data_IF_044925294413
#
_entry.id   IF_044925294413
#
_cell.length_a   1.000
_cell.length_b   1.000
_cell.length_c   1.000
_cell.angle_alpha   90.00
_cell.angle_beta   90.00
_cell.angle_gamma   90.00
#
_symmetry.space_group_name_H-M   'P 1'
#
loop_
_entity.id
_entity.type
_entity.pdbx_description
1 polymer ?
#
# COMPACT_ATOMS: atom_id res chain seq x y z
N UNK A 1 -31.10 25.68 7.41
CA UNK A 1 -31.20 23.49 7.90
C UNK A 1 -29.36 23.40 7.19
N UNK A 2 -28.43 23.43 8.25
CA UNK A 2 -26.52 23.23 7.48
C UNK A 2 -27.25 21.77 7.43
N UNK A 3 -26.85 21.62 5.62
CA UNK A 3 -26.54 20.30 5.29
C UNK A 3 -25.53 19.31 6.02
N UNK A 4 -25.53 18.53 6.82
CA UNK A 4 -24.69 17.81 7.57
C UNK A 4 -24.45 16.93 6.40
N UNK A 5 -22.28 17.04 5.82
CA UNK A 5 -22.10 15.89 5.09
C UNK A 5 -21.76 14.94 6.13
N UNK A 6 -22.45 14.10 6.11
CA UNK A 6 -22.43 12.85 6.80
C UNK A 6 -21.46 12.31 5.52
N UNK A 7 -20.18 12.79 5.24
CA UNK A 7 -19.23 12.07 5.12
C UNK A 7 -19.08 10.57 5.68
N UNK A 8 -20.00 9.44 5.45
CA UNK A 8 -19.93 8.25 5.62
C UNK A 8 -18.16 7.55 5.28
N UNK A 9 -17.38 7.57 6.06
CA UNK A 9 -15.92 7.29 6.50
C UNK A 9 -16.12 5.73 6.19
N UNK A 10 -16.62 5.15 5.11
CA UNK A 10 -16.40 3.84 4.71
C UNK A 10 -14.80 3.44 4.88
N UNK A 11 -14.78 2.50 5.80
CA UNK A 11 -13.49 1.84 6.31
C UNK A 11 -13.05 0.27 5.38
N UNK A 12 -12.37 1.74 4.37
CA UNK A 12 -11.79 1.09 3.13
C UNK A 12 -10.83 0.11 3.36
N UNK A 13 -10.69 -0.97 2.61
CA UNK A 13 -9.62 -1.75 2.97
C UNK A 13 -8.69 -1.38 1.92
N UNK A 14 -7.19 -0.92 2.53
CA UNK A 14 -5.93 -1.13 1.68
C UNK A 14 -5.09 -1.70 1.54
N UNK A 15 -4.49 -2.13 0.31
CA UNK A 15 -3.15 -3.23 0.37
C UNK A 15 -1.97 -2.07 0.50
N UNK A 16 -0.99 -2.86 1.01
CA UNK A 16 0.46 -1.64 1.04
C UNK A 16 1.13 -2.66 -0.15
N UNK A 17 1.79 -1.84 -0.55
CA UNK A 17 2.93 -2.13 -1.70
C UNK A 17 4.19 -2.10 -1.51
N UNK A 18 5.69 -2.77 -1.40
CA UNK A 18 6.91 -2.15 -1.10
C UNK A 18 7.31 -2.66 -1.92
N UNK A 19 9.25 -2.05 -1.99
CA UNK A 19 10.02 -2.50 -3.06
C UNK A 19 11.02 -2.57 -2.26
N UNK A 20 11.81 -3.70 -2.15
CA UNK A 20 12.76 -3.77 -1.63
C UNK A 20 14.03 -3.55 -3.29
N UNK A 21 14.92 -2.66 -3.36
CA UNK A 21 15.62 -2.21 -4.20
C UNK A 21 17.12 -2.23 -3.51
N UNK A 22 18.35 -2.06 -4.20
CA UNK A 22 20.15 -2.07 -3.91
C UNK A 22 20.46 -0.87 -3.07
N UNK A 23 19.21 0.19 -3.15
CA UNK A 23 18.87 1.73 -1.68
C UNK A 23 18.55 1.40 -0.59
N UNK A 24 17.60 0.47 -0.96
CA UNK A 24 16.58 0.34 0.17
C UNK A 24 16.31 -1.24 0.58
N UNK A 25 17.05 -1.43 2.35
CA UNK A 25 17.41 -2.56 2.73
C UNK A 25 15.43 -3.55 2.79
N UNK A 26 15.54 -4.44 2.86
CA UNK A 26 14.48 -5.57 3.59
C UNK A 26 13.69 -5.23 4.73
N UNK A 27 14.72 -4.84 5.83
CA UNK A 27 14.46 -3.69 7.12
C UNK A 27 13.63 -2.81 7.11
N UNK A 28 14.50 -1.74 5.93
CA UNK A 28 13.64 -0.70 5.59
C UNK A 28 12.68 -0.50 5.01
N UNK A 29 12.39 -1.27 4.35
CA UNK A 29 11.25 -1.57 3.30
C UNK A 29 9.61 -2.18 4.22
N UNK A 30 9.93 -2.88 5.60
CA UNK A 30 9.16 -3.06 6.77
C UNK A 30 9.07 -1.66 7.59
N UNK A 31 9.78 -1.04 7.70
CA UNK A 31 9.42 0.15 8.57
C UNK A 31 9.01 0.92 8.36
N UNK A 32 8.89 1.28 6.51
CA UNK A 32 8.12 1.85 6.01
C UNK A 32 6.76 2.02 5.12
N UNK A 33 6.44 0.27 5.67
CA UNK A 33 4.58 -0.36 5.41
C UNK A 33 4.58 -0.04 6.93
N UNK A 34 5.32 -0.33 8.04
CA UNK A 34 4.38 -0.02 9.24
C UNK A 34 4.10 1.37 9.49
N UNK A 35 4.64 2.18 9.21
CA UNK A 35 4.69 3.72 8.77
C UNK A 35 3.42 4.01 8.25
N UNK A 36 3.47 3.44 6.99
CA UNK A 36 2.33 3.73 5.70
C UNK A 36 1.14 2.70 6.16
N UNK A 37 0.83 1.92 6.66
CA UNK A 37 -0.07 1.55 7.80
C UNK A 37 -0.54 2.07 8.34
N UNK A 38 0.22 2.69 9.41
CA UNK A 38 -0.21 3.75 10.52
C UNK A 38 -0.57 5.03 9.84
N UNK A 39 -0.11 5.93 8.84
CA UNK A 39 -0.52 6.76 7.91
C UNK A 39 -2.34 6.57 7.46
N UNK A 40 -2.24 5.21 7.06
CA UNK A 40 -3.52 4.79 6.31
C UNK A 40 -4.90 4.76 7.73
N UNK A 41 -4.41 3.78 8.99
CA UNK A 41 -5.54 4.63 9.91
C UNK A 41 -5.35 5.58 9.94
N UNK A 42 -4.66 5.75 10.37
CA UNK A 42 -5.43 7.52 10.70
C UNK A 42 -5.67 8.61 9.58
N UNK A 43 -5.92 8.07 8.25
CA UNK A 43 -6.60 8.44 7.12
C UNK A 43 -8.14 7.67 7.05
N UNK A 44 -8.39 6.90 7.87
CA UNK A 44 -9.77 6.19 8.12
C UNK A 44 -10.01 4.77 7.08
N UNK A 45 -8.75 3.96 6.75
CA UNK A 45 -8.37 3.22 5.81
C UNK A 45 -8.44 2.32 6.82
N UNK A 46 -8.36 0.78 6.56
CA UNK A 46 -8.15 -0.19 7.11
C UNK A 46 -6.87 -1.10 6.55
N UNK A 47 -5.51 -0.51 6.89
CA UNK A 47 -4.33 -1.74 6.37
C UNK A 47 -4.31 -3.09 6.18
N UNK A 48 -4.79 -3.62 5.28
CA UNK A 48 -4.47 -5.33 5.01
C UNK A 48 -3.41 -5.80 4.84
N UNK A 49 -3.53 -6.57 3.54
CA UNK A 49 -2.16 -7.09 3.27
C UNK A 49 -1.39 -6.32 2.44
N UNK A 50 0.00 -7.09 2.95
CA UNK A 50 1.43 -6.41 2.24
C UNK A 50 1.63 -7.11 1.27
N UNK A 51 2.54 -6.73 0.05
CA UNK A 51 3.20 -7.42 -1.04
C UNK A 51 4.60 -6.51 -1.06
N UNK A 52 5.27 -7.42 -0.98
CA UNK A 52 6.73 -6.63 -1.11
C UNK A 52 7.46 -7.18 -2.76
N UNK A 53 8.25 -6.51 -3.30
CA UNK A 53 8.90 -7.37 -4.47
C UNK A 53 10.12 -6.81 -4.50
N UNK A 54 11.75 -7.36 -4.79
CA UNK A 54 12.60 -7.08 -4.85
C UNK A 54 12.67 -6.76 -6.35
N UNK A 55 13.36 -5.28 -6.88
CA UNK A 55 13.66 -5.29 -7.79
C UNK A 55 15.34 -4.12 -7.82
N UNK A 56 15.55 -4.14 -8.95
CA UNK A 56 16.75 -3.06 -9.21
C UNK A 56 15.90 -1.00 -9.32
N UNK A 57 15.19 -1.40 -10.00
CA UNK A 57 14.29 -0.03 -9.65
C UNK A 57 12.79 -0.10 -10.30
N UNK A 58 12.09 0.61 -9.48
CA UNK A 58 10.44 0.52 -9.80
C UNK A 58 10.28 0.21 -11.10
N UNK A 59 9.06 -0.57 -11.45
CA UNK A 59 8.62 -0.66 -12.90
C UNK A 59 7.92 1.01 -12.73
N UNK A 60 8.12 2.09 -14.06
CA UNK A 60 8.02 3.18 -13.96
C UNK A 60 5.95 3.38 -14.52
N UNK A 61 5.60 1.73 -15.15
CA UNK A 61 4.35 2.45 -15.18
C UNK A 61 3.55 1.29 -14.07
N UNK A 62 4.09 0.35 -13.37
CA UNK A 62 3.10 -0.36 -12.53
C UNK A 62 3.73 -0.32 -11.01
N UNK A 63 4.76 -0.17 -10.81
CA UNK A 63 5.88 0.29 -9.69
C UNK A 63 6.38 -1.15 -9.27
N UNK A 64 5.16 -2.07 -9.20
CA UNK A 64 6.53 -3.95 -9.08
C UNK A 64 6.38 -4.06 -10.77
N UNK A 65 6.36 -5.77 -10.99
CA UNK A 65 6.43 -5.79 -12.17
C UNK A 65 5.14 -6.45 -12.47
N UNK A 66 4.91 -6.99 -13.55
CA UNK A 66 4.23 -7.45 -14.14
C UNK A 66 3.09 -8.51 -13.66
N UNK A 67 3.67 -9.34 -13.16
CA UNK A 67 3.72 -10.85 -12.30
C UNK A 67 3.01 -11.04 -10.64
N UNK A 68 3.74 -9.69 -10.07
CA UNK A 68 3.39 -9.52 -9.14
C UNK A 68 1.91 -7.72 -9.14
N UNK A 69 1.98 -7.56 -10.01
CA UNK A 69 0.57 -6.90 -10.17
C UNK A 69 -0.86 -7.41 -10.47
N UNK A 70 -0.24 -9.17 -11.46
CA UNK A 70 -1.13 -9.80 -11.14
C UNK A 70 -1.88 -10.24 -9.94
N UNK A 71 -1.41 -11.09 -9.23
CA UNK A 71 -0.93 -11.61 -8.04
C UNK A 71 -1.90 -10.20 -7.31
N UNK A 72 -1.41 -9.06 -7.37
CA UNK A 72 -2.24 -8.09 -6.24
C UNK A 72 -3.63 -8.05 -7.08
N UNK A 73 -4.24 -7.85 -8.06
CA UNK A 73 -5.13 -7.71 -8.83
C UNK A 73 -6.20 -9.37 -8.72
N UNK A 74 -5.72 -10.43 -8.54
CA UNK A 74 -6.39 -11.28 -7.91
C UNK A 74 -6.84 -11.41 -6.78
N UNK A 75 -6.41 -10.73 -5.95
CA UNK A 75 -6.63 -10.41 -4.63
C UNK A 75 -7.77 -9.32 -4.14
N UNK A 76 -7.90 -8.34 -4.59
CA UNK A 76 -8.69 -7.13 -4.96
C UNK A 76 -10.03 -7.45 -5.39
#
# INVERSE_FOLDING_TARGET
MKDFITSEIKNENAVLVGLITPEQSEEKVNEYLDELAFLAETAGLVPGKRYVQRLDMPNAVTFVGTGKLQEISEYV
#
